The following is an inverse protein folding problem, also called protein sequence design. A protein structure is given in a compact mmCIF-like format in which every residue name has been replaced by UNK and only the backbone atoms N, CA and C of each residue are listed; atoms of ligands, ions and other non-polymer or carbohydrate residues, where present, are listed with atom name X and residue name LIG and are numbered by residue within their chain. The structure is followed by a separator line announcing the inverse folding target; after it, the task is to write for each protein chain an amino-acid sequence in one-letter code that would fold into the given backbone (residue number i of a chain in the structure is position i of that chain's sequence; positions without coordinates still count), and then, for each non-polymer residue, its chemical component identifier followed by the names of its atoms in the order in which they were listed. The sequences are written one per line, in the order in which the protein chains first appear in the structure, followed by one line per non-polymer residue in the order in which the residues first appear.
data_IF_680101181245
#
_entry.id   IF_680101181245
#
_cell.length_a   1.000
_cell.length_b   1.000
_cell.length_c   1.000
_cell.angle_alpha   90.00
_cell.angle_beta   90.00
_cell.angle_gamma   90.00
#
_symmetry.space_group_name_H-M   'P 1'
#
loop_
_entity.id
_entity.type
_entity.pdbx_description
1 polymer ?
#
# COMPACT_ATOMS: atom_id res chain seq x y z
N UNK A 1 7.44 17.91 -12.46
CA UNK A 1 6.70 17.33 -12.45
C UNK A 1 7.55 15.65 -11.54
N UNK A 2 7.40 16.20 -10.36
CA UNK A 2 7.79 15.09 -9.33
C UNK A 2 6.43 14.78 -8.25
N UNK A 3 6.15 13.41 -8.85
CA UNK A 3 4.69 12.97 -8.27
C UNK A 3 5.01 12.50 -6.81
N UNK A 4 3.85 13.02 -6.14
CA UNK A 4 4.15 12.43 -4.56
C UNK A 4 4.75 11.25 -4.00
N UNK A 5 4.43 9.60 -4.96
CA UNK A 5 4.85 8.81 -4.89
C UNK A 5 3.90 7.96 -3.50
N UNK A 6 4.27 7.91 -2.53
CA UNK A 6 3.39 7.47 -0.88
C UNK A 6 2.96 6.15 -1.33
N UNK A 7 2.22 5.54 -0.61
CA UNK A 7 1.69 4.28 -0.42
C UNK A 7 0.39 4.70 -1.19
N UNK A 8 0.18 3.68 -2.57
CA UNK A 8 -0.88 3.48 -3.33
C UNK A 8 -2.39 3.32 -3.12
N UNK A 9 -2.64 2.53 -1.77
CA UNK A 9 -3.82 2.86 -1.42
C UNK A 9 -3.12 3.12 0.43
N UNK A 10 -3.36 4.97 0.31
CA UNK A 10 -3.10 5.87 1.29
C UNK A 10 -4.23 5.53 2.83
N UNK A 11 -5.31 4.92 2.61
CA UNK A 11 -6.21 4.72 4.13
C UNK A 11 -5.96 3.32 4.35
N UNK A 12 -5.29 2.38 3.87
CA UNK A 12 -5.00 1.08 4.65
C UNK A 12 -3.56 1.25 5.23
N UNK A 13 -2.71 2.21 4.64
CA UNK A 13 -1.27 2.32 5.10
C UNK A 13 -1.29 3.51 6.32
N UNK A 14 -1.75 4.17 6.28
CA UNK A 14 -2.34 4.79 7.38
C UNK A 14 -3.47 4.46 8.34
N UNK A 15 -3.88 2.99 7.99
CA UNK A 15 -5.00 2.97 9.27
C UNK A 15 -4.06 2.02 10.22
N UNK A 16 -2.83 1.78 9.53
CA UNK A 16 -1.91 0.37 9.98
C UNK A 16 -0.99 1.44 10.95
N UNK A 17 -0.42 2.17 10.65
CA UNK A 17 0.53 3.29 11.39
C UNK A 17 -0.07 3.87 12.74
N UNK A 18 -1.51 4.16 12.45
CA UNK A 18 -1.87 4.57 13.10
C UNK A 18 -2.77 3.61 14.34
N UNK A 19 -2.86 2.06 14.02
CA UNK A 19 -2.87 1.02 15.15
C UNK A 19 -1.72 0.93 15.69
N UNK A 20 -0.40 1.07 14.70
CA UNK A 20 0.95 1.38 15.54
C UNK A 20 1.36 2.57 16.48
N UNK A 21 0.22 3.47 16.50
CA UNK A 21 0.74 4.73 17.26
C UNK A 21 1.76 5.04 16.67
N UNK A 22 2.11 4.92 15.21
CA UNK A 22 3.57 5.75 14.49
C UNK A 22 2.74 6.85 14.32
N UNK A 23 3.83 8.28 13.87
CA UNK A 23 3.20 9.60 13.72
C UNK A 23 2.74 9.38 11.85
N UNK A 24 2.15 10.27 11.71
CA UNK A 24 1.42 10.20 9.91
C UNK A 24 2.69 10.14 9.10
N UNK A 25 4.03 10.27 9.47
CA UNK A 25 4.87 10.48 8.55
C UNK A 25 6.04 9.28 8.65
N UNK A 26 5.64 8.29 9.20
CA UNK A 26 5.94 7.40 9.25
C UNK A 26 6.20 6.24 8.05
N UNK A 27 7.78 6.24 7.62
CA UNK A 27 7.61 4.99 6.35
C UNK A 27 6.76 3.54 7.06
N UNK A 28 6.76 3.26 5.83
CA UNK A 28 6.51 1.36 5.85
C UNK A 28 6.65 0.74 4.48
N UNK A 29 6.58 -0.49 4.32
CA UNK A 29 6.90 -1.44 2.93
C UNK A 29 5.63 -1.94 2.38
N UNK A 30 5.04 -0.69 0.92
CA UNK A 30 4.50 -1.50 0.47
C UNK A 30 4.39 -2.77 -0.54
N UNK A 31 3.90 -3.72 -0.31
CA UNK A 31 4.21 -4.98 -1.13
C UNK A 31 3.49 -5.04 -2.11
N UNK A 32 3.83 -5.50 -3.19
CA UNK A 32 2.52 -5.85 -4.90
C UNK A 32 2.60 -6.91 -4.88
N UNK A 33 1.49 -8.14 -4.84
CA UNK A 33 1.21 -9.38 -5.51
C UNK A 33 1.92 -10.34 -4.33
N UNK A 34 3.61 -10.46 -4.50
CA UNK A 34 3.87 -11.54 -3.58
C UNK A 34 5.01 -10.46 -3.09
N UNK A 35 4.67 -11.11 -1.66
CA UNK A 35 5.87 -10.66 -0.45
C UNK A 35 6.90 -11.03 -0.15
N UNK A 36 8.16 -10.02 0.60
CA UNK A 36 9.41 -10.94 0.77
C UNK A 36 9.85 -11.46 2.33
N UNK A 37 10.58 -12.25 2.09
CA UNK A 37 11.05 -13.01 3.66
C UNK A 37 11.75 -11.65 4.50
N UNK A 38 11.70 -11.89 5.93
CA UNK A 38 12.01 -10.57 6.45
C UNK A 38 12.82 -11.10 7.25
N UNK A 39 14.13 -11.10 8.24
CA UNK A 39 14.61 -11.33 9.40
C UNK A 39 14.19 -10.37 10.70
N UNK A 40 13.80 -10.31 11.66
CA UNK A 40 13.64 -9.22 12.51
C UNK A 40 15.06 -9.41 13.23
N UNK A 41 16.28 -8.17 13.63
CA UNK A 41 17.44 -8.12 14.07
C UNK A 41 17.42 -7.12 15.89
N UNK A 42 15.71 -7.18 15.63
CA UNK A 42 15.66 -6.78 17.18
C UNK A 42 14.05 -6.58 17.01
N UNK A 43 13.44 -6.57 18.44
CA UNK A 43 12.04 -6.63 18.87
C UNK A 43 11.52 -5.48 18.21
N UNK A 44 10.30 -5.79 17.84
CA UNK A 44 9.66 -4.97 17.31
C UNK A 44 8.18 -5.69 16.92
N UNK A 45 7.16 -4.54 16.90
CA UNK A 45 5.39 -4.35 16.75
C UNK A 45 5.08 -4.13 15.64
N UNK A 46 4.86 -5.05 14.70
CA UNK A 46 4.35 -4.97 13.14
C UNK A 46 2.68 -5.55 12.70
N UNK A 47 2.40 -4.65 12.19
CA UNK A 47 1.24 -4.89 11.45
C UNK A 47 1.60 -5.13 9.65
N UNK A 48 0.66 -5.90 9.33
CA UNK A 48 -0.01 -6.34 7.69
C UNK A 48 -1.34 -5.80 7.28
N UNK A 49 -1.57 -4.59 6.68
CA UNK A 49 -2.87 -3.93 6.44
C UNK A 49 -2.76 -4.07 4.52
N UNK A 50 -4.20 -3.65 4.33
CA UNK A 50 -4.39 -4.13 2.95
C UNK A 50 -5.00 -5.14 2.52
N UNK A 51 -4.49 -5.52 0.98
CA UNK A 51 -4.79 -7.05 0.66
C UNK A 51 -4.26 -7.68 1.58
N UNK A 52 -5.25 -9.17 2.12
CA UNK A 52 -4.40 -10.41 2.71
C UNK A 52 -3.64 -10.58 1.48
N UNK A 53 -3.00 -11.06 2.91
CA UNK A 53 -1.41 -12.33 1.92
C UNK A 53 -1.21 -13.28 2.77
N UNK A 54 -0.40 -14.32 2.62
CA UNK A 54 -0.33 -15.92 3.68
C UNK A 54 0.88 -14.85 4.11
N UNK A 55 0.75 -15.17 5.65
CA UNK A 55 2.29 -14.59 5.95
C UNK A 55 2.35 -15.58 7.68
N UNK A 56 3.59 -15.61 7.79
CA UNK A 56 4.05 -16.36 8.85
C UNK A 56 4.92 -15.87 10.00
N UNK A 57 5.35 -15.94 11.06
CA UNK A 57 6.04 -15.54 11.33
C UNK A 57 7.01 -17.00 12.09
N UNK A 58 8.23 -17.62 11.57
CA UNK A 58 8.73 -18.41 11.52
C UNK A 58 7.73 -19.20 11.25
N UNK A 59 6.94 -20.14 11.97
CA UNK A 59 6.26 -21.58 11.79
C UNK A 59 4.22 -20.77 12.07
N UNK A 60 4.51 -19.90 12.91
CA UNK A 60 3.25 -19.21 13.26
C UNK A 60 2.14 -18.66 12.03
N UNK A 61 1.11 -18.72 11.82
CA UNK A 61 0.64 -17.85 11.04
C UNK A 61 0.16 -16.42 11.64
N UNK A 62 0.40 -15.32 10.91
CA UNK A 62 -0.12 -14.24 11.34
C UNK A 62 -1.39 -13.38 10.46
N UNK A 63 -2.12 -13.08 11.27
CA UNK A 63 -3.23 -12.47 10.75
C UNK A 63 -3.36 -10.92 10.36
N UNK A 64 -3.91 -11.00 8.93
CA UNK A 64 -3.65 -9.13 8.86
C UNK A 64 -4.45 -8.28 9.53
N UNK A 65 -4.30 -7.23 9.67
CA UNK A 65 -5.26 -6.24 10.23
C UNK A 65 -5.35 -6.16 11.78
N UNK A 66 -4.16 -7.07 12.24
CA UNK A 66 -3.89 -7.35 14.03
C UNK A 66 -2.37 -6.97 14.07
N UNK A 67 -2.14 -6.12 15.39
CA UNK A 67 -0.72 -6.25 15.74
C UNK A 67 -0.37 -7.19 16.19
N UNK A 68 0.53 -7.27 15.53
CA UNK A 68 1.75 -8.77 16.30
C UNK A 68 3.39 -8.35 16.87
N UNK A 69 3.97 -8.73 17.15
CA UNK A 69 5.27 -8.66 17.75
C UNK A 69 6.14 -9.89 18.01
N UNK A 70 6.92 -9.69 16.94
CA UNK A 70 8.48 -10.06 16.20
C UNK A 70 9.52 -10.25 17.45
N UNK A 71 10.44 -11.04 17.68
CA UNK A 71 11.51 -10.98 18.51
C UNK A 71 12.52 -11.13 17.53
N UNK A 72 13.76 -10.80 18.47
CA UNK A 72 15.06 -10.88 17.24
C UNK A 72 15.50 -12.44 16.59
N UNK A 73 15.84 -12.49 15.68
CA UNK A 73 15.78 -13.68 14.91
C UNK A 73 15.20 -14.47 13.99
N UNK A 74 13.59 -13.62 14.43
CA UNK A 74 12.15 -14.31 14.08
C UNK A 74 12.35 -14.31 12.54
N UNK A 75 11.68 -14.71 11.75
CA UNK A 75 11.59 -14.89 10.33
C UNK A 75 9.92 -14.65 9.82
N UNK A 76 9.62 -13.63 9.52
CA UNK A 76 8.24 -13.36 8.92
C UNK A 76 7.98 -13.90 7.19
N UNK A 77 7.71 -14.52 7.14
CA UNK A 77 7.43 -14.90 5.28
C UNK A 77 5.57 -14.31 4.80
N UNK A 78 6.23 -13.55 3.98
CA UNK A 78 4.78 -12.98 3.36
C UNK A 78 4.96 -13.35 1.77
N UNK A 79 3.85 -14.06 1.55
CA UNK A 79 3.52 -14.90 0.52
C UNK A 79 3.10 -13.59 -0.52
N UNK A 80 1.99 -14.76 -1.49
CA UNK A 80 0.72 -14.43 -2.29
C UNK A 80 -0.35 -13.46 -2.05
N UNK A 81 -0.71 -12.55 -2.15
CA UNK A 81 -1.99 -11.54 -2.08
C UNK A 81 -3.28 -12.96 -2.29
N UNK A 82 -3.87 -13.24 -1.71
CA UNK A 82 -5.40 -14.23 -1.65
C UNK A 82 -6.28 -13.23 -1.84
N UNK A 83 -7.09 -13.69 -3.17
CA UNK A 83 -7.83 -13.07 -3.21
C UNK A 83 -8.19 -11.68 -4.20
N UNK A 84 -8.97 -10.85 -3.43
CA UNK A 84 -8.98 -9.80 -3.84
C UNK A 84 -7.72 -8.51 -3.49
N UNK A 85 -7.57 -7.62 -4.27
CA UNK A 85 -6.41 -6.60 -4.16
C UNK A 85 -5.50 -6.90 -4.68
N UNK A 86 -4.53 -6.31 -4.38
CA UNK A 86 -2.96 -6.39 -5.12
C UNK A 86 -1.75 -5.30 -4.16
N UNK A 87 -2.42 -4.90 -3.38
CA UNK A 87 -1.21 -4.13 -2.35
C UNK A 87 -1.35 -4.69 -0.92
N UNK A 88 -0.29 -4.87 -0.39
CA UNK A 88 -0.31 -4.97 1.29
C UNK A 88 0.87 -3.95 1.76
N UNK A 89 0.63 -4.03 3.16
CA UNK A 89 1.59 -2.80 3.39
C UNK A 89 1.94 -3.45 5.05
N UNK A 90 3.30 -3.71 4.91
CA UNK A 90 4.07 -4.03 6.45
C UNK A 90 4.46 -2.61 7.01
N UNK A 91 4.11 -2.92 8.30
CA UNK A 91 4.34 -1.71 8.89
C UNK A 91 4.97 -1.96 10.35
N UNK A 92 6.18 -1.19 10.71
CA UNK A 92 6.84 -1.45 12.31
C UNK A 92 6.58 -0.19 13.11
N UNK A 93 6.21 -0.47 14.69
CA UNK A 93 6.65 0.62 15.46
C UNK A 93 7.56 1.32 15.06
N UNK A 94 7.25 2.98 15.25
CA UNK A 94 8.22 3.54 15.22
C UNK A 94 8.52 3.90 13.37
N UNK A 95 8.46 3.24 12.32
CA UNK A 95 8.84 3.31 11.30
C UNK A 95 9.82 2.78 10.81
N UNK A 96 9.68 2.70 9.88
CA UNK A 96 11.38 2.07 8.93
C UNK A 96 12.48 3.42 8.86
N UNK A 97 13.00 3.87 9.12
CA UNK A 97 14.54 4.60 8.80
C UNK A 97 14.49 4.80 7.04
N UNK A 98 15.53 5.96 7.01
CA UNK A 98 15.85 6.57 5.24
C UNK A 98 15.54 7.88 5.24
N UNK A 99 16.40 7.89 4.57
CA UNK A 99 16.76 9.39 4.25
C UNK A 99 15.84 10.17 3.56
N UNK A 100 15.45 11.32 3.89
CA UNK A 100 14.41 12.26 3.23
C UNK A 100 15.15 12.84 2.20
N UNK A 101 14.30 13.01 0.71
CA UNK A 101 14.54 13.54 -0.37
C UNK A 101 13.54 14.18 -0.78
N UNK A 102 13.68 15.24 -0.61
CA UNK A 102 12.88 16.15 -1.09
C UNK A 102 11.06 16.35 0.64
N UNK A 103 11.68 16.28 1.10
CA UNK A 103 10.91 16.42 3.04
C UNK A 103 10.45 14.83 3.01
N UNK A 104 10.35 13.68 1.70
CA UNK A 104 9.96 12.69 1.81
C UNK A 104 10.79 11.41 1.94
N UNK A 105 10.00 10.12 2.72
CA UNK A 105 10.76 8.53 2.48
C UNK A 105 10.18 8.00 1.10
N UNK A 106 9.40 8.56 0.96
CA UNK A 106 8.55 7.72 -0.29
C UNK A 106 9.91 7.30 -1.54
N UNK A 107 9.39 6.16 -2.08
CA UNK A 107 10.30 5.52 -3.37
C UNK A 107 9.14 6.08 -4.61
N UNK A 108 10.27 6.85 -5.43
CA UNK A 108 10.28 6.85 -6.78
C UNK A 108 10.84 6.17 -7.78
N UNK A 109 10.43 5.02 -8.22
CA UNK A 109 11.13 4.16 -8.70
C UNK A 109 11.59 4.41 -10.58
N UNK A 110 10.95 5.24 -11.13
CA UNK A 110 11.09 5.82 -12.10
C UNK A 110 11.76 6.46 -12.31
N UNK A 111 12.78 7.20 -11.39
CA UNK A 111 12.86 8.48 -11.30
C UNK A 111 14.06 8.27 -10.47
N UNK A 112 14.50 6.67 -9.56
CA UNK A 112 15.25 6.52 -9.15
C UNK A 112 15.77 6.75 -7.86
N UNK A 113 14.87 7.97 -6.80
CA UNK A 113 15.23 8.14 -6.04
C UNK A 113 14.18 8.13 -4.39
N UNK A 114 14.93 8.91 -3.11
CA UNK A 114 13.81 8.17 -2.12
C UNK A 114 13.66 6.90 -1.50
N UNK A 115 12.83 6.77 -0.69
CA UNK A 115 13.15 5.35 -0.23
C UNK A 115 14.67 4.79 0.29
N UNK A 116 14.48 3.65 0.02
CA UNK A 116 15.36 2.50 0.10
C UNK A 116 16.20 2.66 -1.12
N UNK A 117 17.40 3.96 -1.35
CA UNK A 117 18.41 3.47 -2.89
C UNK A 117 17.36 4.16 -4.18
N UNK A 118 16.17 4.52 -3.55
CA UNK A 118 15.91 5.13 -5.44
C UNK A 118 15.02 3.74 -5.91
N UNK A 119 15.24 2.63 -5.51
CA UNK A 119 14.83 0.92 -5.73
C UNK A 119 13.78 0.69 -5.26
N UNK A 120 13.45 -0.76 -5.90
CA UNK A 120 12.71 -1.73 -4.91
C UNK A 120 13.72 -2.71 -4.04
N UNK A 121 13.16 -3.30 -3.23
CA UNK A 121 14.52 -4.28 -2.15
C UNK A 121 14.83 -4.90 -3.23
N UNK A 122 15.87 -5.37 -2.80
CA UNK A 122 16.25 -6.82 -2.94
C UNK A 122 17.30 -7.99 -1.95
N UNK A 123 16.98 -9.07 -1.82
CA UNK A 123 17.98 -10.30 -1.25
C UNK A 123 19.18 -9.40 -0.68
N UNK A 124 19.13 -9.72 0.62
CA UNK A 124 20.92 -8.75 1.25
C UNK A 124 20.53 -7.47 1.93
N UNK A 125 19.31 -7.19 1.51
CA UNK A 125 19.11 -5.31 1.92
C UNK A 125 18.67 -5.55 3.31
N UNK A 126 19.58 -4.64 4.23
CA UNK A 126 18.77 -4.10 5.50
C UNK A 126 18.75 -2.47 6.08
N UNK A 127 16.97 -3.03 5.85
CA UNK A 127 16.66 -2.07 6.56
C UNK A 127 16.44 -1.53 7.92
N UNK A 128 17.01 -0.46 8.41
CA UNK A 128 16.93 0.09 9.71
C UNK A 128 15.37 0.79 10.02
N UNK A 129 15.36 0.30 11.67
CA UNK A 129 13.91 1.38 11.96
C UNK A 129 13.95 2.50 13.01
N UNK A 130 13.54 3.00 12.76
CA UNK A 130 13.18 4.30 13.61
C UNK A 130 12.91 3.75 15.22
N UNK A 131 14.04 4.19 15.84
CA UNK A 131 13.22 3.64 17.34
C UNK A 131 12.27 4.08 17.81
N UNK A 132 11.18 3.86 18.46
CA UNK A 132 9.65 4.14 18.76
C UNK A 132 10.19 5.39 19.65
N UNK A 133 9.10 6.13 19.85
CA UNK A 133 8.72 6.86 20.64
C UNK A 133 8.39 6.01 21.66
N UNK A 134 8.91 5.52 22.95
CA UNK A 134 8.72 4.31 23.81
C UNK A 134 9.13 3.20 24.05
N UNK A 135 8.85 2.57 25.28
CA UNK A 135 9.21 1.10 25.70
C UNK A 135 8.90 0.21 24.37
N UNK A 136 9.55 -0.38 23.35
CA UNK A 136 9.20 -1.46 23.04
C UNK A 136 8.61 -2.81 22.92
N UNK A 137 9.04 -2.85 24.76
CA UNK A 137 8.40 -3.95 25.37
C UNK A 137 7.30 -3.63 26.30
N UNK A 138 6.80 -2.45 26.35
CA UNK A 138 5.46 -1.77 26.66
C UNK A 138 4.16 -2.45 26.53
N UNK A 139 3.38 -2.94 27.39
CA UNK A 139 2.09 -3.24 27.12
C UNK A 139 1.39 -1.97 26.72
N UNK A 140 1.96 -1.55 25.60
CA UNK A 140 0.74 -0.45 24.97
C UNK A 140 -0.48 -1.06 24.96
N UNK A 141 -1.93 -0.24 24.84
CA UNK A 141 -2.95 -0.91 24.43
C UNK A 141 -2.62 -0.74 22.84
N UNK A 142 -3.07 -1.86 22.51
CA UNK A 142 -3.25 -2.01 20.77
C UNK A 142 -4.76 -2.06 20.79
N UNK A 143 -4.90 -0.61 19.89
CA UNK A 143 -6.54 -0.17 19.60
C UNK A 143 -6.84 -1.50 18.55
N UNK A 144 -7.69 -2.39 18.91
CA UNK A 144 -8.95 -2.81 18.38
C UNK A 144 -9.34 -2.31 16.95
N UNK A 145 -8.74 -2.43 15.58
CA UNK A 145 -9.32 -1.89 14.23
C UNK A 145 -11.38 -1.94 14.51
N UNK A 146 -11.88 -1.01 14.58
CA UNK A 146 -13.37 -0.85 14.48
C UNK A 146 -13.56 -1.71 13.14
N UNK A 147 -14.50 -2.93 12.78
CA UNK A 147 -14.60 -3.58 11.56
C UNK A 147 -15.12 -2.68 10.19
N UNK A 148 -15.82 -1.66 10.71
CA UNK A 148 -16.59 -0.98 9.71
C UNK A 148 -15.44 0.28 9.14
N UNK A 149 -14.40 0.36 10.04
CA UNK A 149 -13.38 0.99 9.51
C UNK A 149 -12.24 0.41 8.06
N UNK A 150 -12.29 -1.33 8.59
CA UNK A 150 -11.38 -1.84 7.62
C UNK A 150 -11.91 -1.43 5.99
N UNK A 151 -11.01 -1.44 5.27
CA UNK A 151 -11.37 -1.40 4.01
C UNK A 151 -12.00 -2.52 2.96
N UNK A 152 -13.02 -2.30 2.65
CA UNK A 152 -13.90 -3.64 2.06
C UNK A 152 -13.09 -3.95 0.61
N UNK A 153 -12.27 -4.82 0.46
CA UNK A 153 -11.10 -4.91 -0.80
C UNK A 153 -11.98 -6.13 -1.40
N UNK A 154 -12.48 -5.77 -2.93
CA UNK A 154 -12.84 -6.72 -3.96
C UNK A 154 -12.60 -6.77 -5.30
N UNK A 155 -13.27 -7.16 -5.86
CA UNK A 155 -12.93 -7.33 -7.37
C UNK A 155 -13.33 -6.61 -8.15
N UNK A 156 -14.54 -6.15 -7.74
CA UNK A 156 -15.38 -5.03 -8.80
C UNK A 156 -15.71 -4.11 -7.68
N UNK A 157 -16.28 -2.81 -8.30
CA UNK A 157 -15.76 -1.50 -7.69
C UNK A 157 -16.42 -0.34 -8.19
N UNK A 158 -17.63 0.01 -7.75
CA UNK A 158 -17.89 1.69 -8.21
C UNK A 158 -16.78 2.82 -7.51
N UNK A 159 -16.43 3.51 -8.35
CA UNK A 159 -15.75 4.67 -8.36
C UNK A 159 -16.34 6.05 -8.51
N UNK A 160 -16.58 6.66 -7.72
CA UNK A 160 -17.26 8.03 -8.03
C UNK A 160 -15.88 9.20 -8.29
N UNK A 161 -16.41 10.01 -9.49
CA UNK A 161 -15.08 10.90 -10.38
C UNK A 161 -16.06 12.20 -10.17
N UNK A 162 -15.48 13.19 -10.42
CA UNK A 162 -15.39 14.90 -10.68
C UNK A 162 -15.91 14.30 -12.40
N UNK A 163 -16.50 14.99 -12.93
CA UNK A 163 -16.69 14.98 -14.06
C UNK A 163 -15.50 16.19 -14.15
N UNK A 164 -15.15 15.54 -15.50
CA UNK A 164 -14.29 16.98 -16.90
C UNK A 164 -12.51 16.57 -16.54
N UNK A 165 -11.83 17.32 -16.88
CA UNK A 165 -12.00 18.41 -17.73
C UNK A 165 -12.67 18.54 -18.66
N UNK A 166 -12.10 17.23 -19.47
CA UNK A 166 -12.14 17.08 -21.33
C UNK A 166 -13.76 16.01 -21.98
N UNK A 167 -14.82 16.34 -20.35
CA UNK A 167 -15.80 15.11 -20.79
C UNK A 167 -16.96 16.27 -21.79
N UNK A 168 -16.06 17.33 -21.93
CA UNK A 168 -17.40 18.29 -22.86
C UNK A 168 -17.74 18.00 -24.39
N UNK A 169 -18.98 18.35 -24.88
CA UNK A 169 -19.06 17.70 -26.42
C UNK A 169 -18.02 18.48 -27.38
N UNK A 170 -16.89 19.04 -27.01
CA UNK A 170 -15.93 19.55 -27.83
C UNK A 170 -15.23 18.05 -27.84
N UNK A 171 -15.37 17.49 -27.33
CA UNK A 171 -14.33 16.05 -27.17
C UNK A 171 -15.29 14.61 -27.37
N UNK A 172 -16.15 14.80 -26.53
CA UNK A 172 -17.26 13.34 -26.74
C UNK A 172 -18.43 13.77 -27.13
N UNK A 173 -18.68 12.80 -27.89
CA UNK A 173 -20.55 12.99 -27.77
C UNK A 173 -21.12 12.84 -26.83
N UNK A 174 -22.71 13.09 -26.25
CA UNK A 174 -23.27 13.17 -24.92
C UNK A 174 -23.57 11.18 -24.70
N UNK A 175 -23.50 10.77 -25.91
CA UNK A 175 -23.86 9.34 -25.92
C UNK A 175 -22.81 8.50 -25.75
N UNK A 176 -21.67 9.38 -26.10
CA UNK A 176 -20.05 8.66 -25.34
C UNK A 176 -19.96 8.74 -23.86
N UNK A 177 -20.13 9.69 -23.38
CA UNK A 177 -20.26 10.22 -22.05
C UNK A 177 -21.50 8.81 -21.44
N UNK A 178 -22.43 8.97 -21.58
CA UNK A 178 -23.11 8.11 -21.13
C UNK A 178 -23.18 6.40 -21.27
N UNK A 179 -22.63 5.96 -22.30
CA UNK A 179 -21.92 4.45 -22.92
C UNK A 179 -20.56 4.94 -21.35
N UNK A 180 -19.85 5.71 -21.06
CA UNK A 180 -18.62 5.81 -20.41
C UNK A 180 -19.14 5.28 -18.49
N UNK A 181 -19.91 5.91 -18.27
CA UNK A 181 -20.40 5.97 -17.23
C UNK A 181 -21.46 4.45 -16.81
N UNK A 182 -22.03 3.97 -17.72
CA UNK A 182 -22.83 3.00 -17.89
C UNK A 182 -21.80 1.10 -17.97
N UNK A 183 -20.49 1.35 -18.76
CA UNK A 183 -20.01 0.63 -18.99
C UNK A 183 -19.30 0.01 -17.86
N UNK A 184 -18.70 -1.31 -17.57
CA UNK A 184 -18.04 -1.94 -16.95
C UNK A 184 -16.56 -1.83 -17.60
N UNK A 185 -15.63 -1.50 -16.44
CA UNK A 185 -14.02 -1.49 -17.08
C UNK A 185 -13.35 -2.22 -16.49
N UNK A 186 -12.47 -3.23 -17.07
CA UNK A 186 -11.80 -3.80 -16.95
C UNK A 186 -10.25 -3.49 -16.56
N UNK A 187 -9.47 -3.78 -15.09
CA UNK A 187 -8.22 -3.65 -15.32
C UNK A 187 -7.28 -3.92 -16.16
N UNK A 188 -6.28 -3.55 -17.24
CA UNK A 188 -5.76 -4.13 -17.92
C UNK A 188 -4.37 -4.63 -17.26
N UNK A 189 -3.53 -5.87 -17.26
CA UNK A 189 -2.47 -6.21 -16.72
C UNK A 189 -1.09 -5.41 -17.08
N UNK A 190 -1.19 -4.62 -17.92
CA UNK A 190 -0.10 -3.26 -18.40
C UNK A 190 -0.81 -2.23 -16.90
N UNK A 191 -0.94 -2.43 -15.86
CA UNK A 191 -0.94 -0.88 -14.83
C UNK A 191 0.24 -1.41 -13.72
N UNK A 192 0.76 -0.04 -13.50
CA UNK A 192 0.98 0.18 -12.48
C UNK A 192 1.02 1.21 -11.50
N UNK A 193 2.20 1.67 -11.06
CA UNK A 193 2.09 2.64 -10.04
C UNK A 193 2.55 4.08 -10.91
N UNK A 194 2.14 3.86 -12.25
CA UNK A 194 2.59 5.71 -12.80
C UNK A 194 0.71 5.56 -13.43
N UNK A 195 -0.08 4.51 -13.50
CA UNK A 195 -1.41 4.53 -14.18
C UNK A 195 -1.66 3.15 -14.07
N UNK A 196 -3.25 3.03 -14.04
CA UNK A 196 -3.98 1.76 -13.83
C UNK A 196 -4.66 2.29 -15.30
N UNK A 197 -4.09 1.29 -16.16
CA UNK A 197 -4.95 0.85 -17.92
C UNK A 197 -6.19 0.47 -17.87
N UNK A 198 -7.36 0.76 -18.59
CA UNK A 198 -8.69 -0.01 -18.46
C UNK A 198 -8.80 -0.17 -19.75
N UNK A 199 -9.70 -1.46 -19.80
CA UNK A 199 -10.22 -2.10 -21.29
C UNK A 199 -11.86 -1.62 -20.93
N UNK A 200 -12.21 -1.75 -22.09
CA UNK A 200 -13.62 -0.69 -22.01
C UNK A 200 -14.23 -0.32 -23.53
N UNK A 201 -15.00 0.21 -23.51
CA UNK A 201 -15.56 0.59 -25.29
C UNK A 201 -14.70 2.00 -25.54
N UNK A 202 -14.40 2.09 -27.03
CA UNK A 202 -13.93 2.62 -27.86
C UNK A 202 -14.50 3.68 -27.73
N UNK A 203 -14.41 5.24 -27.68
CA UNK A 203 -14.36 6.01 -27.35
C UNK A 203 -15.33 6.40 -28.84
N UNK A 204 -16.40 7.15 -29.23
CA UNK A 204 -16.68 8.10 -29.91
C UNK A 204 -16.70 9.64 -30.03
N UNK A 205 -15.49 9.73 -30.61
CA UNK A 205 -14.99 11.48 -30.58
C UNK A 205 -15.84 12.19 -31.14
N UNK A 206 -16.21 13.44 -30.97
CA UNK A 206 -17.31 14.36 -31.30
C UNK A 206 -16.08 15.15 -32.62
N UNK A 207 -15.25 15.03 -32.94
CA UNK A 207 -13.78 15.26 -34.08
C UNK A 207 -13.12 14.57 -34.36
#
# INVERSE_FOLDING_TARGET
GVPPSGPFDNYSFRLGNRLLQNPEQAAGLEITVNGPTLQFNQAVRFIITGATLEAQLDEAPVTCWQVQQAQPGQVLKLGKVQGAGARAYLLVSGGLDGNLYLGSRATFTLGQFGGFSGRALRSGDVLHMLQPAGNPTGTLPSPTLPAALRPSIQTQWQLHVTYGPHGAPDFFTGDDIENFFAANWEVHYNSSRTGVRLIGPKPKWAR
#
